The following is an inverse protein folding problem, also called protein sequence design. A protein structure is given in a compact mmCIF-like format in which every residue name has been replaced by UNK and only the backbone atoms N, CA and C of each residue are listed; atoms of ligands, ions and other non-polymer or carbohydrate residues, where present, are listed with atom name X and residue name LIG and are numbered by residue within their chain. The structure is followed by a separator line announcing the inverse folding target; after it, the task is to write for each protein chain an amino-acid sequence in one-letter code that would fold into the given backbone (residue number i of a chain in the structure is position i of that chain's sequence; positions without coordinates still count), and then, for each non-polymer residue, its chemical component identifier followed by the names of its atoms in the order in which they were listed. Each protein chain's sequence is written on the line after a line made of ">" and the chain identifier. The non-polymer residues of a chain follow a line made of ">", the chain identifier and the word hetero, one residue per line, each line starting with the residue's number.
data_IF_163587355964
#
_entry.id   IF_163587355964
#
_cell.length_a   1.000
_cell.length_b   1.000
_cell.length_c   1.000
_cell.angle_alpha   90.00
_cell.angle_beta   90.00
_cell.angle_gamma   90.00
#
_symmetry.space_group_name_H-M   'P 1'
#
loop_
_entity.id
_entity.type
_entity.pdbx_description
1 polymer ?
#
# COMPACT_ATOMS: atom_id res chain seq x y z
N UNK A 1 1.58 25.64 -14.05
CA UNK A 1 1.46 24.79 -12.45
C UNK A 1 0.62 23.43 -12.72
N UNK A 2 1.25 22.56 -12.08
CA UNK A 2 0.40 21.37 -12.23
C UNK A 2 -0.34 20.95 -10.81
N UNK A 3 -1.62 20.83 -11.21
CA UNK A 3 -2.75 20.74 -9.92
C UNK A 3 -3.15 19.10 -9.87
N UNK A 4 -3.19 18.49 -9.04
CA UNK A 4 -3.73 17.07 -8.84
C UNK A 4 -5.02 16.95 -8.42
N UNK A 5 -5.72 16.57 -9.74
CA UNK A 5 -7.57 16.58 -9.76
C UNK A 5 -7.68 14.40 -9.21
N UNK A 6 -7.47 14.27 -7.96
CA UNK A 6 -8.17 12.73 -7.67
C UNK A 6 -9.45 12.63 -7.93
N UNK A 7 -9.91 11.37 -8.72
CA UNK A 7 -11.78 11.38 -8.68
C UNK A 7 -11.94 10.83 -7.51
N UNK A 8 -13.26 11.81 -6.57
CA UNK A 8 -13.87 11.61 -5.25
C UNK A 8 -14.56 10.39 -5.04
N UNK A 9 -13.81 9.57 -4.28
CA UNK A 9 -14.25 8.14 -3.52
C UNK A 9 -14.79 8.45 -2.45
N UNK A 10 -15.19 9.18 -1.91
CA UNK A 10 -15.40 9.67 -0.66
C UNK A 10 -16.57 8.73 0.23
N UNK A 11 -17.89 8.57 -1.06
CA UNK A 11 -18.81 7.91 -0.82
C UNK A 11 -19.00 6.07 -1.26
N UNK A 12 -17.56 5.89 -1.48
CA UNK A 12 -17.51 4.54 -2.27
C UNK A 12 -17.08 3.17 -0.72
N UNK A 13 -17.99 2.62 -0.58
CA UNK A 13 -17.98 1.48 0.74
C UNK A 13 -17.39 0.33 0.16
N UNK A 14 -16.52 -0.02 0.54
CA UNK A 14 -15.33 -1.33 0.48
C UNK A 14 -16.11 -2.27 1.13
N UNK A 15 -16.27 -3.71 0.91
CA UNK A 15 -16.84 -4.65 1.49
C UNK A 15 -16.07 -5.29 2.41
N UNK A 16 -17.05 -5.75 3.67
CA UNK A 16 -16.04 -6.19 4.52
C UNK A 16 -15.42 -7.48 4.00
N UNK A 17 -15.27 -8.35 3.15
CA UNK A 17 -14.05 -9.04 2.85
C UNK A 17 -12.86 -8.67 2.21
N UNK A 18 -12.84 -7.74 1.54
CA UNK A 18 -11.93 -6.85 1.07
C UNK A 18 -11.51 -5.85 2.18
N UNK A 19 -12.22 -5.54 3.02
CA UNK A 19 -11.57 -4.59 4.13
C UNK A 19 -10.44 -5.59 5.15
N UNK A 20 -10.98 -6.75 5.10
CA UNK A 20 -10.43 -7.48 5.85
C UNK A 20 -8.54 -7.83 5.49
N UNK A 21 -8.67 -8.32 4.17
CA UNK A 21 -6.98 -7.82 3.29
C UNK A 21 -6.12 -6.75 3.30
N UNK A 22 -7.01 -5.64 4.10
CA UNK A 22 -6.60 -4.10 4.19
C UNK A 22 -4.59 -4.41 4.52
N UNK A 23 -4.65 -4.59 5.53
CA UNK A 23 -3.03 -5.37 6.09
C UNK A 23 -2.15 -5.55 5.07
N UNK A 24 -2.80 -7.04 4.42
CA UNK A 24 -1.90 -7.44 3.32
C UNK A 24 -1.61 -7.29 2.55
N UNK A 25 -2.58 -6.52 1.65
CA UNK A 25 -2.48 -5.59 0.67
C UNK A 25 -1.60 -4.39 0.98
N UNK A 26 -1.14 -3.65 2.07
CA UNK A 26 -1.07 -2.87 2.44
C UNK A 26 0.51 -2.70 2.56
N UNK A 27 1.15 -4.32 3.27
CA UNK A 27 2.30 -4.69 3.15
C UNK A 27 3.43 -5.94 1.90
N UNK A 28 2.34 -5.90 1.06
CA UNK A 28 2.66 -6.37 -0.21
C UNK A 28 3.15 -4.90 -1.02
N UNK A 29 2.32 -3.79 -0.70
CA UNK A 29 2.63 -2.33 -1.71
C UNK A 29 3.98 -2.06 -0.78
N UNK A 30 4.35 -2.17 0.62
CA UNK A 30 5.68 -1.94 0.93
C UNK A 30 6.54 -2.32 0.37
N UNK A 31 6.15 -4.08 0.52
CA UNK A 31 6.97 -4.85 0.23
C UNK A 31 7.74 -4.67 -1.25
N UNK A 32 7.08 -4.11 -2.18
CA UNK A 32 7.81 -3.74 -3.54
C UNK A 32 8.13 -2.93 -3.83
N UNK A 33 7.91 -1.90 -2.98
CA UNK A 33 8.29 -0.75 -2.67
C UNK A 33 9.73 -0.84 -2.25
N UNK A 34 10.19 -1.30 -1.08
CA UNK A 34 11.06 -1.74 -0.48
C UNK A 34 11.77 -2.80 -1.27
N UNK A 35 11.80 -3.63 -2.37
CA UNK A 35 12.60 -4.47 -2.92
C UNK A 35 12.95 -3.85 -4.22
N UNK A 36 12.27 -2.75 -4.71
CA UNK A 36 12.98 -1.76 -5.94
C UNK A 36 13.71 -0.93 -5.17
N UNK A 37 13.39 -0.55 -4.24
CA UNK A 37 14.84 0.38 -3.20
C UNK A 37 16.04 -0.56 -3.13
N UNK A 38 15.93 -1.70 -2.64
CA UNK A 38 16.99 -2.30 -2.35
C UNK A 38 17.57 -2.38 -3.38
N UNK A 39 16.95 -2.96 -4.77
CA UNK A 39 17.59 -2.99 -6.08
C UNK A 39 18.12 -1.98 -6.97
N UNK A 40 17.66 -0.70 -6.54
CA UNK A 40 18.48 0.75 -6.96
C UNK A 40 19.49 0.89 -6.01
N UNK A 41 19.99 0.15 -5.33
CA UNK A 41 21.15 0.49 -3.89
C UNK A 41 20.95 0.90 -2.84
N UNK A 42 19.41 1.36 -2.45
CA UNK A 42 19.54 1.70 -1.29
C UNK A 42 19.50 0.85 -0.10
N UNK A 43 19.77 1.04 1.16
CA UNK A 43 19.88 -0.26 2.19
C UNK A 43 19.20 1.09 3.56
N UNK A 44 19.01 0.61 4.43
CA UNK A 44 18.26 0.56 5.81
C UNK A 44 19.62 1.82 6.50
N UNK A 45 19.11 3.05 6.86
CA UNK A 45 19.84 3.96 7.84
C UNK A 45 18.84 5.00 8.59
N UNK A 46 19.34 4.96 9.75
CA UNK A 46 18.34 5.85 10.83
C UNK A 46 17.57 7.02 10.23
N UNK A 47 18.58 7.73 9.16
CA UNK A 47 17.71 8.85 8.96
C UNK A 47 18.01 8.62 6.77
N UNK A 48 17.01 9.28 6.00
CA UNK A 48 16.88 9.37 4.91
C UNK A 48 18.33 10.21 4.43
N UNK A 49 18.71 9.86 3.23
CA UNK A 49 19.98 9.69 2.76
C UNK A 49 20.05 9.92 1.37
N UNK A 50 19.75 10.45 0.43
CA UNK A 50 19.79 10.27 -1.15
C UNK A 50 20.95 9.85 -1.49
N UNK A 51 22.34 10.78 -1.05
CA UNK A 51 23.38 10.46 -1.30
C UNK A 51 24.06 9.21 -1.04
N UNK A 52 24.25 8.59 -0.05
CA UNK A 52 24.77 7.72 0.76
C UNK A 52 23.29 7.01 0.36
N UNK A 53 21.75 6.91 0.27
CA UNK A 53 21.46 5.87 -0.48
C UNK A 53 20.42 5.13 0.93
N UNK A 54 20.26 6.14 2.09
CA UNK A 54 19.65 5.43 3.32
C UNK A 54 18.08 5.80 3.49
N UNK A 55 17.25 5.26 3.74
CA UNK A 55 15.86 5.26 4.20
C UNK A 55 15.31 4.45 5.37
N UNK A 56 14.90 4.94 6.37
CA UNK A 56 14.51 4.47 7.61
C UNK A 56 13.57 3.30 7.58
N UNK A 57 12.75 3.97 6.37
CA UNK A 57 11.54 2.69 6.31
C UNK A 57 11.70 1.41 5.80
N UNK A 58 13.05 1.27 5.17
CA UNK A 58 13.42 -0.07 4.60
C UNK A 58 13.88 -0.75 5.81
N UNK A 59 12.57 -1.46 6.29
CA UNK A 59 12.77 -2.49 7.59
C UNK A 59 11.12 -3.56 7.06
N UNK A 60 11.19 -4.54 7.68
CA UNK A 60 9.72 -5.42 7.57
C UNK A 60 8.39 -4.48 7.90
N UNK A 61 7.38 -4.41 7.18
CA UNK A 61 5.86 -3.77 6.83
C UNK A 61 5.61 -3.73 8.88
N UNK A 62 5.96 -4.92 9.66
CA UNK A 62 5.59 -4.91 11.23
C UNK A 62 6.37 -3.71 11.97
N UNK A 63 7.51 -3.65 11.49
CA UNK A 63 8.47 -2.74 12.33
C UNK A 63 8.01 -1.19 11.79
N UNK A 64 7.20 -0.76 10.91
CA UNK A 64 7.05 0.91 10.70
C UNK A 64 6.09 0.95 11.68
N UNK A 65 6.61 2.84 12.18
CA UNK A 65 5.53 3.08 12.97
C UNK A 65 3.94 3.05 11.98
N UNK A 66 3.10 3.94 12.44
CA UNK A 66 1.51 3.89 12.52
C UNK A 66 1.39 4.96 11.00
N UNK A 67 2.45 6.03 11.18
CA UNK A 67 1.85 6.83 10.57
C UNK A 67 2.41 6.65 9.40
N UNK A 68 3.72 6.13 8.51
CA UNK A 68 4.16 5.05 7.59
C UNK A 68 3.18 4.42 6.98
N UNK A 69 2.40 3.05 8.15
CA UNK A 69 1.87 2.35 7.17
C UNK A 69 0.36 3.02 7.05
N UNK A 70 0.08 3.96 7.46
CA UNK A 70 -0.93 5.08 7.14
C UNK A 70 -0.94 5.23 5.69
N UNK A 71 0.56 5.41 5.29
CA UNK A 71 0.65 5.72 3.99
C UNK A 71 0.27 4.90 3.11
N UNK A 72 0.68 3.35 3.45
CA UNK A 72 0.26 2.40 2.49
C UNK A 72 -1.10 2.03 2.28
N UNK A 73 -1.58 2.04 3.66
CA UNK A 73 -3.23 1.79 3.84
C UNK A 73 -4.01 3.04 3.11
N UNK A 74 -3.75 4.45 3.23
CA UNK A 74 -4.59 5.37 2.11
C UNK A 74 -4.25 5.20 0.59
N UNK A 75 -3.65 4.71 0.14
CA UNK A 75 -2.84 4.29 -1.29
C UNK A 75 -3.89 3.09 -1.77
N UNK A 76 -3.96 2.30 -0.50
CA UNK A 76 -4.34 0.96 -0.90
C UNK A 76 -6.30 0.89 -0.86
N UNK A 77 -6.37 1.74 0.00
CA UNK A 77 -8.19 2.05 0.32
C UNK A 77 -8.73 3.22 -1.05
N UNK A 78 -7.74 4.10 -1.42
CA UNK A 78 -8.01 4.78 -2.02
C UNK A 78 -8.41 4.20 -3.95
N UNK A 79 -6.94 3.32 -3.94
CA UNK A 79 -7.16 2.42 -4.87
C UNK A 79 -8.38 1.44 -5.02
N UNK A 80 -8.91 1.01 -3.77
CA UNK A 80 -9.80 -0.30 -3.72
C UNK A 80 -11.69 0.65 -4.30
N UNK A 81 -11.30 1.66 -3.63
CA UNK A 81 -12.42 2.38 -3.96
C UNK A 81 -12.75 3.03 -4.97
N UNK A 82 -11.58 3.32 -5.75
CA UNK A 82 -11.71 3.60 -7.27
C UNK A 82 -12.04 2.52 -8.21
N UNK A 83 -11.42 1.27 -7.73
CA UNK A 83 -12.19 0.43 -8.30
C UNK A 83 -13.60 0.26 -8.07
N UNK A 84 -14.21 -0.09 -7.26
CA UNK A 84 -15.60 0.05 -6.96
C UNK A 84 -15.91 0.99 -7.80
N UNK A 85 -15.99 2.18 -8.03
CA UNK A 85 -16.48 3.60 -8.48
C UNK A 85 -16.42 3.60 -9.86
N UNK A 86 -15.33 2.67 -10.84
CA UNK A 86 -15.14 2.53 -11.72
C UNK A 86 -16.06 1.23 -12.24
N UNK A 87 -17.08 0.61 -11.54
CA UNK A 87 -18.31 -0.46 -11.47
C UNK A 87 -17.68 -1.81 -11.90
N UNK A 88 -16.10 -2.17 -10.79
CA UNK A 88 -15.82 -3.18 -10.81
C UNK A 88 -16.26 -3.69 -9.41
N UNK A 89 -16.43 -5.51 -9.56
CA UNK A 89 -16.91 -5.86 -8.71
C UNK A 89 -16.03 -6.97 -7.66
N UNK A 90 -15.44 -6.68 -6.71
CA UNK A 90 -14.42 -7.39 -5.97
C UNK A 90 -14.82 -8.68 -5.02
N UNK A 91 -15.01 -9.69 -5.36
CA UNK A 91 -15.71 -10.54 -4.55
C UNK A 91 -14.47 -12.14 -4.35
N UNK A 92 -14.21 -12.47 -3.27
CA UNK A 92 -13.24 -13.83 -2.89
C UNK A 92 -13.89 -14.80 -3.52
N UNK A 93 -12.82 -15.57 -4.48
CA UNK A 93 -13.36 -16.86 -5.06
C UNK A 93 -13.70 -17.99 -4.08
N UNK A 94 -14.78 -18.29 -3.89
CA UNK A 94 -14.98 -19.64 -2.59
C UNK A 94 -14.50 -20.87 -2.79
N UNK A 95 -13.86 -20.77 -3.94
CA UNK A 95 -12.74 -22.39 -4.35
C UNK A 95 -11.27 -22.16 -4.17
N UNK A 96 -10.84 -20.81 -3.90
CA UNK A 96 -9.76 -20.29 -3.93
C UNK A 96 -9.06 -20.97 -2.98
N UNK A 97 -7.93 -21.55 -2.44
CA UNK A 97 -7.22 -22.02 -1.41
C UNK A 97 -6.26 -20.69 -0.97
N UNK A 98 -6.56 -20.25 0.16
CA UNK A 98 -5.54 -18.80 0.77
C UNK A 98 -4.16 -19.52 1.09
N UNK A 99 -3.24 -18.35 0.54
CA UNK A 99 -1.98 -18.82 0.55
C UNK A 99 -1.61 -18.62 2.30
N UNK A 100 -0.70 -19.88 2.91
CA UNK A 100 -1.02 -19.70 4.00
C UNK A 100 0.18 -18.74 4.52
#
# INVERSE_FOLDING_TARGET
>A
MWHPQPIDTSGVEVPPEVRRERETLSRQAHDIWAAKRLADGWRYGEARDDVEKTHPNLVAYEDLDDDDKSYDRELIDGTIRLLIKLGFRIERDPTSEQPR
#
